data_IF_067123982289
#
_entry.id   IF_067123982289
#
_cell.length_a   1.000
_cell.length_b   1.000
_cell.length_c   1.000
_cell.angle_alpha   90.00
_cell.angle_beta   90.00
_cell.angle_gamma   90.00
#
_symmetry.space_group_name_H-M   'P 1'
#
loop_
_entity.id
_entity.type
_entity.pdbx_description
1 polymer ?
#
# COMPACT_ATOMS: atom_id res chain seq x y z
N UNK A 1 9.73 75.32 18.66
CA UNK A 1 10.40 74.20 17.06
C UNK A 1 11.39 73.49 18.14
N UNK A 2 10.38 73.32 19.25
CA UNK A 2 9.77 71.83 19.10
C UNK A 2 10.71 70.45 19.02
N UNK A 3 11.53 69.64 20.40
CA UNK A 3 11.20 68.53 20.98
C UNK A 3 11.30 67.12 20.67
N UNK A 4 12.46 66.31 20.66
CA UNK A 4 12.30 65.50 21.87
C UNK A 4 11.55 64.52 22.13
N UNK A 5 11.44 63.17 21.25
CA UNK A 5 12.04 62.25 22.04
C UNK A 5 11.51 61.12 21.58
N UNK A 6 12.58 59.87 21.80
CA UNK A 6 12.50 58.60 21.65
C UNK A 6 12.52 58.04 23.05
N UNK A 7 10.95 57.30 22.78
CA UNK A 7 10.79 56.10 23.38
C UNK A 7 11.53 55.94 25.20
N UNK A 8 10.64 55.93 25.99
CA UNK A 8 10.83 55.00 27.77
C UNK A 8 10.30 54.60 27.43
N UNK A 9 10.44 52.78 28.03
CA UNK A 9 10.17 51.92 29.13
C UNK A 9 9.04 51.72 29.89
N UNK A 10 8.26 51.10 29.77
CA UNK A 10 7.09 50.32 30.72
C UNK A 10 6.80 49.09 30.15
N UNK A 11 7.03 48.07 31.47
CA UNK A 11 6.53 46.94 31.70
C UNK A 11 5.34 47.10 31.49
N UNK A 12 4.63 45.61 31.02
CA UNK A 12 2.98 45.23 31.22
C UNK A 12 2.94 43.88 30.94
N UNK A 13 2.68 43.54 32.09
CA UNK A 13 1.90 41.93 31.98
C UNK A 13 0.57 42.24 31.21
N UNK A 14 -0.05 41.69 30.47
CA UNK A 14 -1.10 41.53 29.75
C UNK A 14 -1.80 40.29 29.36
N UNK A 15 -2.69 39.32 29.68
CA UNK A 15 -3.53 38.27 29.07
C UNK A 15 -4.28 38.99 28.20
N UNK A 16 -4.42 38.37 26.85
CA UNK A 16 -5.32 38.98 25.93
C UNK A 16 -6.12 37.98 25.66
N UNK A 17 -7.18 37.75 26.23
CA UNK A 17 -8.46 36.66 26.05
C UNK A 17 -9.31 37.69 24.89
N UNK A 18 -9.47 36.60 23.72
CA UNK A 18 -10.25 37.74 22.38
C UNK A 18 -11.55 36.53 22.41
N UNK A 19 -13.11 37.32 22.77
CA UNK A 19 -14.07 36.76 22.77
C UNK A 19 -14.51 37.82 21.42
N UNK A 20 -15.74 37.30 20.84
CA UNK A 20 -16.48 37.70 19.79
C UNK A 20 -17.37 38.43 19.46
N UNK A 21 -17.13 38.89 18.41
CA UNK A 21 -18.61 40.16 17.58
C UNK A 21 -19.64 39.92 17.30
N UNK A 22 -20.84 40.22 17.93
CA UNK A 22 -21.81 40.11 17.34
C UNK A 22 -22.29 41.26 16.52
N UNK A 23 -22.54 40.85 15.17
CA UNK A 23 -23.00 41.82 14.40
C UNK A 23 -23.93 41.23 13.36
N UNK A 24 -25.64 41.94 13.83
CA UNK A 24 -26.72 41.96 12.97
C UNK A 24 -26.75 41.97 11.76
N UNK A 25 -26.72 41.29 10.85
CA UNK A 25 -27.19 41.51 9.36
C UNK A 25 -28.66 41.57 9.37
N UNK A 26 -29.23 42.71 8.85
CA UNK A 26 -30.31 42.51 8.17
C UNK A 26 -30.98 41.66 7.57
N UNK A 27 -31.93 40.78 7.90
CA UNK A 27 -32.89 39.89 7.52
C UNK A 27 -33.25 40.83 5.97
N UNK A 28 -33.48 40.26 4.97
CA UNK A 28 -33.92 40.42 4.06
C UNK A 28 -35.27 39.90 4.30
N UNK A 29 -36.61 41.34 4.59
CA UNK A 29 -37.91 41.86 4.70
C UNK A 29 -38.55 40.62 3.15
N UNK A 30 -38.15 39.51 2.99
CA UNK A 30 -38.72 39.29 1.72
C UNK A 30 -40.39 39.04 2.19
N UNK A 31 -41.37 40.30 1.90
CA UNK A 31 -42.89 40.13 1.99
C UNK A 31 -43.17 39.58 1.03
N UNK A 32 -43.27 38.30 1.25
CA UNK A 32 -44.47 37.68 0.14
C UNK A 32 -45.84 37.30 0.87
N UNK A 33 -46.42 39.02 0.60
CA UNK A 33 -47.69 38.41 0.78
C UNK A 33 -48.46 37.87 -0.20
N UNK A 34 -48.60 36.54 -0.34
CA UNK A 34 -49.29 35.56 -0.60
C UNK A 34 -50.25 34.65 -0.05
N UNK A 35 -51.21 34.79 -0.37
CA UNK A 35 -52.20 34.16 0.47
C UNK A 35 -52.40 33.14 1.09
N UNK A 36 -51.96 32.06 1.19
CA UNK A 36 -50.98 30.76 2.13
C UNK A 36 -51.43 30.58 3.68
N UNK A 37 -52.20 30.75 4.36
CA UNK A 37 -52.86 31.11 5.24
C UNK A 37 -51.57 30.14 6.31
N UNK A 38 -51.11 30.79 7.65
CA UNK A 38 -50.35 30.31 8.60
C UNK A 38 -50.50 29.16 8.65
N UNK A 39 -51.64 28.52 8.83
CA UNK A 39 -51.95 26.94 8.92
C UNK A 39 -51.14 25.82 8.12
N UNK A 40 -51.15 26.64 6.96
CA UNK A 40 -50.27 25.62 5.80
C UNK A 40 -48.35 25.48 5.85
N UNK A 41 -47.70 26.41 6.57
CA UNK A 41 -46.67 26.96 7.05
C UNK A 41 -46.67 25.95 8.41
N UNK A 42 -46.94 26.25 9.11
CA UNK A 42 -46.80 24.45 10.05
C UNK A 42 -47.14 23.37 9.78
N UNK A 43 -48.38 23.19 9.27
CA UNK A 43 -48.48 21.82 8.40
C UNK A 43 -46.86 20.99 7.29
N UNK A 44 -46.40 22.07 6.66
CA UNK A 44 -45.71 21.83 5.70
C UNK A 44 -44.15 22.01 6.97
N UNK A 45 -44.03 22.76 7.87
CA UNK A 45 -43.00 22.52 8.89
C UNK A 45 -43.20 21.45 9.40
N UNK A 46 -44.53 20.91 9.55
CA UNK A 46 -45.05 19.43 10.59
C UNK A 46 -43.96 18.57 9.72
N UNK A 47 -44.56 18.07 8.28
CA UNK A 47 -44.36 17.43 7.57
C UNK A 47 -42.87 17.13 7.10
N UNK A 48 -42.36 18.41 7.36
CA UNK A 48 -40.43 18.29 6.72
C UNK A 48 -40.22 17.90 8.42
N UNK A 49 -40.32 18.34 9.26
CA UNK A 49 -40.00 18.00 10.85
C UNK A 49 -40.16 16.10 11.06
N UNK A 50 -41.67 15.75 10.29
CA UNK A 50 -41.59 13.84 10.14
C UNK A 50 -40.78 13.40 9.39
N UNK A 51 -40.83 13.99 7.73
CA UNK A 51 -39.98 13.32 7.11
C UNK A 51 -38.41 13.89 7.55
N UNK A 52 -37.60 14.78 7.89
CA UNK A 52 -36.44 14.76 8.65
C UNK A 52 -36.19 13.51 9.99
N UNK A 53 -37.58 13.26 10.64
CA UNK A 53 -37.36 12.19 11.87
C UNK A 53 -37.58 10.79 11.27
N UNK A 54 -38.35 10.74 9.98
CA UNK A 54 -38.26 9.79 9.39
C UNK A 54 -37.19 8.94 8.58
N UNK A 55 -36.57 10.02 8.01
CA UNK A 55 -34.98 10.09 7.31
C UNK A 55 -33.81 9.66 8.56
N UNK A 56 -34.44 10.51 9.87
CA UNK A 56 -33.09 10.36 10.99
C UNK A 56 -33.37 9.28 11.83
N UNK A 57 -34.66 8.18 11.68
CA UNK A 57 -34.84 6.91 12.73
C UNK A 57 -34.36 6.15 11.25
N UNK A 58 -34.02 6.36 9.82
CA UNK A 58 -34.08 5.16 8.96
C UNK A 58 -32.15 5.28 9.02
N UNK A 59 -32.15 6.33 8.67
CA UNK A 59 -29.99 6.95 8.74
C UNK A 59 -29.28 6.24 9.92
N UNK A 60 -29.16 4.91 9.60
CA UNK A 60 -27.87 4.56 10.64
C UNK A 60 -26.64 4.48 9.90
N UNK A 61 -25.92 5.85 10.72
CA UNK A 61 -24.32 5.90 9.39
C UNK A 61 -23.56 4.55 9.56
N UNK A 62 -23.38 3.97 8.43
CA UNK A 62 -22.43 2.54 8.50
C UNK A 62 -22.23 2.43 9.13
N UNK A 63 -21.57 1.00 10.24
CA UNK A 63 -20.98 0.99 11.44
C UNK A 63 -19.71 -0.19 10.96
N UNK A 64 -18.47 0.58 11.22
CA UNK A 64 -17.25 -0.22 11.22
C UNK A 64 -17.60 -1.64 11.41
N UNK A 65 -17.24 -2.63 11.17
CA UNK A 65 -16.91 -3.82 11.22
C UNK A 65 -15.74 -3.97 12.12
N UNK A 66 -15.83 -5.04 12.49
CA UNK A 66 -14.91 -5.62 13.46
C UNK A 66 -14.41 -6.89 12.88
N UNK A 67 -13.02 -7.08 12.28
CA UNK A 67 -12.58 -8.59 11.70
C UNK A 67 -11.36 -8.82 12.23
N UNK A 68 -11.53 -10.06 12.54
CA UNK A 68 -10.27 -10.81 13.22
C UNK A 68 -8.76 -10.41 12.25
N UNK A 69 -7.87 -11.33 12.56
CA UNK A 69 -6.23 -10.21 12.21
C UNK A 69 -6.41 -10.70 11.14
N UNK A 70 -6.52 -11.96 10.37
CA UNK A 70 -6.27 -12.47 9.17
C UNK A 70 -7.03 -11.96 8.22
N UNK A 71 -8.38 -11.32 8.88
CA UNK A 71 -9.44 -10.71 7.61
C UNK A 71 -8.40 -9.14 7.69
N UNK A 72 -8.04 -8.62 8.68
CA UNK A 72 -7.54 -7.25 8.47
C UNK A 72 -5.90 -7.43 8.00
N UNK A 73 -5.31 -8.38 8.08
CA UNK A 73 -4.09 -8.77 6.91
C UNK A 73 -4.67 -8.62 5.78
N UNK A 74 -5.49 -9.28 5.17
CA UNK A 74 -5.61 -9.49 3.85
C UNK A 74 -6.43 -8.49 3.39
N UNK A 75 -7.22 -7.83 3.97
CA UNK A 75 -7.90 -6.49 3.84
C UNK A 75 -6.91 -5.66 2.93
N UNK A 76 -5.78 -5.43 4.17
CA UNK A 76 -4.48 -4.56 3.88
C UNK A 76 -3.86 -4.96 2.59
N UNK A 77 -3.70 -6.30 2.38
CA UNK A 77 -3.14 -6.77 1.26
C UNK A 77 -3.61 -6.29 -0.42
N UNK A 78 -5.34 -6.19 0.12
CA UNK A 78 -6.10 -5.63 -1.11
C UNK A 78 -5.79 -4.44 -1.62
N UNK A 79 -5.26 -3.38 -0.58
CA UNK A 79 -5.10 -2.09 -1.16
C UNK A 79 -3.47 -1.72 -1.44
N UNK A 80 -2.69 -2.80 -1.36
CA UNK A 80 -1.11 -3.17 -1.92
C UNK A 80 -0.51 -2.36 -0.41
N UNK A 81 -0.74 -2.64 0.63
CA UNK A 81 0.07 -2.15 1.89
C UNK A 81 0.46 -3.36 2.45
N UNK A 82 1.86 -2.71 2.74
CA UNK A 82 2.66 -3.88 3.27
C UNK A 82 2.17 -3.54 5.53
N UNK A 83 3.14 -4.40 6.28
CA UNK A 83 2.82 -4.12 7.49
C UNK A 83 3.13 -3.32 7.90
N UNK A 84 4.39 -2.69 7.53
CA UNK A 84 5.33 -1.12 7.87
C UNK A 84 4.64 0.35 7.75
N UNK A 85 3.20 -0.30 6.68
CA UNK A 85 2.61 0.93 6.45
C UNK A 85 2.02 1.56 7.13
N UNK A 86 2.04 2.61 7.38
CA UNK A 86 1.43 4.08 8.15
C UNK A 86 -0.14 3.84 7.86
N UNK A 87 -0.61 3.50 6.34
CA UNK A 87 -2.07 2.98 6.23
C UNK A 87 -2.98 2.34 7.03
N UNK A 88 -4.07 2.59 6.97
CA UNK A 88 -5.25 1.58 7.98
C UNK A 88 -6.48 1.63 7.46
N UNK A 89 -6.74 0.39 7.05
CA UNK A 89 -8.21 0.11 6.15
C UNK A 89 -9.15 0.12 6.96
N UNK A 90 -10.40 0.04 7.36
CA UNK A 90 -11.86 -0.27 8.14
C UNK A 90 -12.70 -0.20 7.04
N UNK A 91 -13.54 -1.36 7.27
CA UNK A 91 -14.70 -1.95 6.04
C UNK A 91 -15.95 -1.17 7.07
N UNK A 92 -16.58 -0.61 6.06
CA UNK A 92 -18.07 -0.11 6.69
C UNK A 92 -19.42 -1.28 6.25
N UNK A 93 -20.05 -1.47 7.24
CA UNK A 93 -21.24 -2.62 7.26
C UNK A 93 -22.38 -1.79 6.55
N UNK A 94 -22.30 -1.43 5.54
CA UNK A 94 -23.15 -1.29 4.72
C UNK A 94 -24.49 -1.88 4.94
N UNK A 95 -24.85 -3.19 5.09
CA UNK A 95 -26.42 -3.81 5.15
C UNK A 95 -26.66 -4.16 6.74
N UNK A 96 -25.58 -3.24 7.78
CA UNK A 96 -26.22 -3.66 8.99
C UNK A 96 -26.08 -4.96 9.97
N UNK A 97 -25.49 -6.13 8.80
CA UNK A 97 -25.93 -7.35 9.64
C UNK A 97 -24.58 -7.77 10.47
N UNK A 98 -23.56 -7.09 10.68
CA UNK A 98 -22.32 -7.32 11.59
C UNK A 98 -21.56 -8.41 10.89
N UNK A 99 -21.33 -8.41 9.61
CA UNK A 99 -20.89 -10.03 8.58
C UNK A 99 -20.14 -8.89 7.35
N UNK A 100 -19.02 -9.67 7.06
CA UNK A 100 -18.27 -9.18 5.82
C UNK A 100 -19.06 -9.74 4.95
N UNK A 101 -19.77 -8.83 4.10
CA UNK A 101 -20.44 -9.38 2.53
C UNK A 101 -20.20 -8.70 1.72
N UNK A 102 -20.61 -8.60 0.33
CA UNK A 102 -20.39 -7.98 -0.82
C UNK A 102 -21.27 -6.63 -0.52
N UNK A 103 -20.79 -5.78 -1.43
CA UNK A 103 -21.60 -4.22 -1.16
C UNK A 103 -21.04 -3.46 -0.08
N UNK A 104 -20.07 -4.16 0.93
CA UNK A 104 -19.68 -3.31 2.49
C UNK A 104 -18.52 -2.76 1.52
N UNK A 105 -18.34 -1.67 2.24
CA UNK A 105 -16.99 -0.60 1.56
C UNK A 105 -15.78 -0.26 2.66
N UNK A 106 -14.94 -1.02 2.06
CA UNK A 106 -13.79 -0.87 2.63
C UNK A 106 -13.05 0.88 2.20
N UNK A 107 -12.75 1.27 3.24
CA UNK A 107 -11.78 2.85 3.66
C UNK A 107 -10.73 2.61 3.93
N UNK A 108 -9.64 3.50 3.02
CA UNK A 108 -8.38 3.26 3.39
C UNK A 108 -8.18 5.42 3.98
N UNK A 109 -7.21 4.93 5.26
CA UNK A 109 -7.27 6.06 6.14
C UNK A 109 -5.42 6.37 5.93
N UNK A 110 -5.36 7.95 6.27
CA UNK A 110 -3.80 8.24 6.56
C UNK A 110 -3.12 8.99 5.44
N UNK A 111 -1.74 9.30 5.51
CA UNK A 111 -0.96 10.50 5.01
C UNK A 111 -1.18 11.88 6.07
N UNK A 112 -0.52 13.15 5.45
CA UNK A 112 -0.16 14.14 6.43
C UNK A 112 -1.82 14.47 7.08
N UNK A 113 -2.45 14.61 6.60
CA UNK A 113 -3.97 14.64 6.84
C UNK A 113 -4.40 13.82 8.21
N UNK A 114 -4.05 12.30 7.86
CA UNK A 114 -5.26 11.70 8.25
C UNK A 114 -6.28 11.02 8.04
N UNK A 115 -6.39 11.54 6.99
CA UNK A 115 -8.19 11.58 6.20
C UNK A 115 -8.46 9.99 5.38
N UNK A 116 -9.23 10.34 5.13
CA UNK A 116 -9.72 9.00 4.26
C UNK A 116 -8.84 9.54 2.56
N UNK A 117 -8.07 8.52 2.01
CA UNK A 117 -7.88 8.22 1.06
C UNK A 117 -8.25 7.44 -0.52
N UNK A 118 -8.69 6.74 -0.10
CA UNK A 118 -9.65 5.54 -1.03
C UNK A 118 -10.52 4.79 -0.04
N UNK A 119 -11.20 4.31 -1.09
CA UNK A 119 -12.81 3.74 -0.85
C UNK A 119 -12.93 2.59 -1.79
N UNK A 120 -13.11 1.34 -1.76
CA UNK A 120 -13.35 0.13 -2.39
C UNK A 120 -15.38 -0.43 -1.64
N UNK A 121 -15.80 -0.59 -2.93
CA UNK A 121 -16.72 -1.54 -2.52
C UNK A 121 -16.84 -2.85 -2.85
N UNK A 122 -16.26 -3.73 -1.81
CA UNK A 122 -16.20 -4.97 -1.97
C UNK A 122 -17.18 -5.94 -2.83
N UNK A 123 -16.13 -6.57 -3.55
CA UNK A 123 -17.17 -7.69 -4.17
C UNK A 123 -16.90 -8.99 -3.43
N UNK A 124 -17.60 -10.55 -4.18
CA UNK A 124 -17.33 -11.49 -3.69
C UNK A 124 -16.26 -11.85 -3.77
N UNK A 125 -15.28 -12.05 -4.95
CA UNK A 125 -14.02 -11.75 -5.42
C UNK A 125 -13.05 -11.53 -4.07
N UNK A 126 -13.09 -10.12 -3.67
CA UNK A 126 -12.67 -9.33 -2.41
C UNK A 126 -12.94 -10.45 -1.23
N UNK A 127 -14.63 -10.55 -0.41
CA UNK A 127 -15.00 -11.25 0.49
C UNK A 127 -14.56 -12.24 0.80
N UNK A 128 -14.03 -13.33 -0.63
CA UNK A 128 -13.04 -14.62 -0.96
C UNK A 128 -11.41 -14.42 -0.41
N UNK A 129 -10.81 -13.30 -0.88
CA UNK A 129 -9.63 -13.06 -0.56
C UNK A 129 -9.43 -12.63 1.26
N UNK A 130 -10.37 -11.98 1.62
CA UNK A 130 -10.20 -11.57 2.97
C UNK A 130 -10.69 -12.70 3.94
N UNK A 131 -11.27 -13.46 3.52
CA UNK A 131 -12.07 -14.69 4.45
C UNK A 131 -10.52 -15.49 4.26
N UNK A 132 -9.82 -15.81 3.12
CA UNK A 132 -9.01 -16.85 2.68
C UNK A 132 -7.94 -17.12 3.93
N UNK A 133 -8.27 -18.31 4.37
CA UNK A 133 -7.10 -18.09 5.89
C UNK A 133 -5.46 -18.78 5.10
N UNK A 134 -5.42 -18.62 3.78
CA UNK A 134 -4.08 -18.77 3.15
C UNK A 134 -2.94 -17.79 3.95
N UNK A 135 -2.66 -18.55 5.40
CA UNK A 135 -1.54 -17.97 6.33
C UNK A 135 0.22 -17.88 5.39
N UNK A 136 -0.20 -19.03 5.09
CA UNK A 136 1.58 -19.39 4.11
C UNK A 136 1.42 -18.56 3.29
N UNK A 137 0.95 -17.95 2.17
CA UNK A 137 0.90 -17.29 1.24
C UNK A 137 1.28 -15.32 1.28
N UNK A 138 0.90 -15.08 2.74
CA UNK A 138 1.35 -14.41 3.42
C UNK A 138 1.72 -14.47 3.63
N UNK A 139 2.66 -15.13 4.86
CA UNK A 139 3.53 -15.29 5.49
C UNK A 139 4.95 -15.28 4.29
N UNK A 140 4.57 -15.83 3.23
CA UNK A 140 5.66 -15.90 1.96
C UNK A 140 5.62 -14.69 1.75
N UNK A 141 4.75 -14.07 1.22
CA UNK A 141 5.05 -12.60 1.20
C UNK A 141 5.82 -11.44 2.24
N UNK A 142 5.44 -11.73 3.47
CA UNK A 142 5.60 -11.15 4.62
C UNK A 142 7.25 -11.53 4.41
N UNK A 143 7.79 -12.56 4.14
CA UNK A 143 9.18 -13.37 4.05
C UNK A 143 9.78 -12.49 2.70
N UNK A 144 9.60 -12.79 2.10
CA UNK A 144 9.91 -11.88 0.71
C UNK A 144 10.16 -10.68 1.24
N UNK A 145 9.63 -9.53 1.51
CA UNK A 145 9.37 -8.35 2.54
C UNK A 145 10.74 -8.34 2.69
N UNK A 146 10.49 -8.77 3.88
CA UNK A 146 11.28 -8.52 5.04
C UNK A 146 13.13 -9.36 4.14
N UNK A 147 13.18 -9.69 3.36
CA UNK A 147 14.13 -10.18 2.88
C UNK A 147 14.96 -9.70 1.71
N UNK A 148 14.09 -8.62 1.19
CA UNK A 148 13.68 -7.86 -0.02
C UNK A 148 14.26 -6.12 1.03
N UNK A 149 14.27 -6.47 2.07
CA UNK A 149 14.54 -5.09 2.59
C UNK A 149 15.97 -5.14 3.48
N UNK A 150 15.93 -6.20 3.79
CA UNK A 150 17.25 -6.49 4.28
C UNK A 150 18.56 -6.55 3.07
N UNK A 151 18.18 -6.92 1.54
CA UNK A 151 19.01 -6.62 0.63
C UNK A 151 19.33 -5.37 0.42
N UNK A 152 18.11 -4.75 -0.01
CA UNK A 152 18.45 -2.85 0.16
C UNK A 152 19.16 -2.21 0.92
N UNK A 153 19.31 -2.58 2.46
CA UNK A 153 19.79 -1.88 3.48
C UNK A 153 21.17 -2.52 3.23
N UNK A 154 21.50 -3.79 2.75
CA UNK A 154 22.93 -3.98 2.77
C UNK A 154 23.46 -3.42 1.58
N UNK A 155 22.82 -3.51 0.08
CA UNK A 155 23.41 -2.88 -0.58
C UNK A 155 23.41 -1.11 -0.68
N UNK A 156 22.68 -0.61 0.26
CA UNK A 156 22.42 0.76 0.15
C UNK A 156 23.31 1.85 -0.28
N UNK A 157 24.95 1.70 -0.62
CA UNK A 157 25.78 2.06 -1.37
C UNK A 157 25.79 1.72 -2.49
N UNK A 158 24.79 1.04 -3.46
CA UNK A 158 25.05 0.96 -4.57
C UNK A 158 25.92 -0.08 -5.36
N UNK A 159 26.97 -0.41 -4.39
CA UNK A 159 28.65 -1.66 -4.77
C UNK A 159 28.30 -2.37 -4.13
N UNK A 160 28.30 -3.66 -5.31
CA UNK A 160 27.94 -6.00 -5.09
C UNK A 160 28.22 -5.89 -6.65
N UNK A 161 28.99 -7.84 -6.01
CA UNK A 161 29.00 -8.46 -7.24
C UNK A 161 28.28 -9.27 -6.99
N UNK A 162 27.87 -10.34 -7.87
CA UNK A 162 27.40 -11.27 -7.57
C UNK A 162 27.17 -12.60 -8.63
N UNK A 163 27.11 -13.96 -8.49
CA UNK A 163 26.83 -14.40 -9.74
C UNK A 163 26.05 -15.02 -9.67
N UNK A 164 25.17 -15.23 -10.92
CA UNK A 164 23.73 -15.78 -11.66
C UNK A 164 24.01 -16.85 -11.95
N UNK A 165 23.31 -18.25 -12.02
CA UNK A 165 23.21 -19.11 -12.64
C UNK A 165 21.77 -19.21 -12.80
N UNK A 166 21.27 -19.98 -14.06
CA UNK A 166 20.13 -20.39 -14.73
C UNK A 166 20.09 -21.82 -14.69
N UNK A 167 19.27 -22.57 -13.76
CA UNK A 167 19.00 -23.90 -13.77
C UNK A 167 18.16 -25.01 -14.71
N UNK A 168 17.44 -23.94 -15.60
CA UNK A 168 16.41 -25.00 -16.04
C UNK A 168 16.66 -25.68 -17.21
N UNK A 169 15.89 -26.60 -18.30
CA UNK A 169 16.33 -27.77 -19.05
C UNK A 169 16.62 -26.77 -20.59
N UNK A 170 17.95 -25.78 -20.54
CA UNK A 170 18.76 -25.30 -21.91
C UNK A 170 19.40 -25.77 -22.32
N UNK A 171 20.33 -25.01 -23.26
CA UNK A 171 21.53 -25.30 -23.67
C UNK A 171 23.07 -25.05 -22.69
N UNK A 172 23.50 -25.56 -22.96
CA UNK A 172 24.77 -25.23 -21.83
C UNK A 172 25.29 -23.73 -21.87
N UNK A 173 25.56 -23.04 -22.84
CA UNK A 173 25.98 -22.13 -23.12
C UNK A 173 25.07 -20.91 -22.38
N UNK A 174 23.57 -21.31 -22.31
CA UNK A 174 22.52 -20.16 -21.35
C UNK A 174 22.94 -20.55 -19.83
N UNK A 175 22.99 -21.92 -19.73
CA UNK A 175 23.32 -22.14 -18.15
C UNK A 175 24.68 -21.49 -17.64
N UNK A 176 25.71 -21.04 -18.11
CA UNK A 176 26.91 -20.70 -17.39
C UNK A 176 26.51 -19.20 -16.14
N UNK A 177 27.72 -19.69 -15.49
CA UNK A 177 27.05 -18.65 -14.49
C UNK A 177 27.94 -17.09 -14.77
N UNK A 178 27.54 -16.70 -14.64
CA UNK A 178 27.48 -14.97 -15.04
C UNK A 178 27.74 -14.21 -13.62
N UNK A 179 28.91 -13.76 -13.42
CA UNK A 179 29.23 -12.64 -12.29
C UNK A 179 29.15 -10.83 -12.66
N UNK A 180 27.85 -10.52 -12.25
CA UNK A 180 27.27 -8.92 -12.19
C UNK A 180 27.84 -8.26 -11.19
N UNK A 181 28.89 -7.28 -11.77
CA UNK A 181 28.93 -6.57 -11.10
C UNK A 181 28.01 -4.70 -10.97
N UNK A 182 27.95 -4.23 -10.18
CA UNK A 182 27.37 -3.50 -9.52
C UNK A 182 27.60 -2.10 -8.99
N UNK A 183 27.98 -1.24 -9.88
CA UNK A 183 28.60 0.20 -8.87
C UNK A 183 27.47 1.47 -8.60
N UNK A 184 27.50 2.17 -8.13
CA UNK A 184 26.58 3.04 -8.10
C UNK A 184 25.36 2.94 -8.41
N UNK A 185 24.70 1.56 -8.19
CA UNK A 185 23.77 0.98 -8.30
C UNK A 185 23.18 0.74 -10.01
N UNK A 186 24.31 0.75 -10.26
CA UNK A 186 24.37 0.93 -12.24
C UNK A 186 24.76 -0.99 -11.88
N UNK A 187 24.27 -1.36 -13.45
CA UNK A 187 25.35 -2.66 -13.84
C UNK A 187 26.45 -2.12 -14.32
N UNK A 188 28.08 -2.24 -13.80
CA UNK A 188 28.85 -1.67 -14.51
C UNK A 188 29.65 -2.79 -15.58
N UNK A 189 29.54 -4.30 -15.07
CA UNK A 189 30.16 -5.12 -15.62
C UNK A 189 29.08 -6.47 -15.84
N UNK A 190 29.31 -7.61 -16.67
CA UNK A 190 29.12 -8.92 -16.64
C UNK A 190 29.97 -10.00 -17.60
N UNK A 191 30.40 -10.77 -16.35
CA UNK A 191 31.63 -11.91 -16.77
C UNK A 191 31.06 -13.33 -16.80
N UNK A 192 31.51 -14.51 -17.48
CA UNK A 192 31.34 -15.99 -17.33
C UNK A 192 32.72 -15.87 -16.31
N UNK A 193 31.69 -16.65 -14.92
CA UNK A 193 32.43 -16.61 -14.29
C UNK A 193 33.45 -18.42 -13.93
N UNK A 194 32.94 -18.70 -14.82
CA UNK A 194 34.07 -19.81 -15.66
C UNK A 194 35.27 -19.64 -16.54
N UNK A 195 35.45 -18.22 -17.13
CA UNK A 195 36.22 -18.11 -17.97
C UNK A 195 36.47 -16.64 -18.14
N UNK A 196 35.99 -15.72 -17.13
CA UNK A 196 36.26 -14.47 -17.21
C UNK A 196 36.04 -13.25 -18.11
N UNK A 197 35.75 -14.04 -19.17
CA UNK A 197 34.86 -13.38 -20.18
C UNK A 197 33.94 -12.21 -20.69
N UNK A 198 33.92 -11.48 -21.17
CA UNK A 198 32.53 -10.46 -21.00
C UNK A 198 31.38 -10.77 -22.11
N UNK A 199 30.32 -11.20 -20.93
CA UNK A 199 29.05 -12.03 -21.80
C UNK A 199 28.70 -11.10 -22.80
N UNK A 200 28.36 -11.68 -24.08
CA UNK A 200 27.79 -11.20 -25.12
C UNK A 200 26.65 -10.01 -24.86
N UNK A 201 26.42 -8.88 -25.68
CA UNK A 201 25.07 -7.83 -25.07
C UNK A 201 23.84 -8.54 -25.30
N UNK A 202 23.79 -8.99 -26.38
CA UNK A 202 22.33 -10.10 -26.47
C UNK A 202 22.07 -11.07 -25.31
N UNK A 203 23.08 -11.41 -24.78
CA UNK A 203 22.48 -12.40 -23.70
C UNK A 203 22.79 -11.44 -22.53
N UNK A 204 23.71 -10.21 -22.25
CA UNK A 204 22.90 -9.75 -21.18
C UNK A 204 21.92 -8.78 -20.86
N UNK A 205 20.93 -9.21 -21.52
CA UNK A 205 19.76 -8.59 -21.70
C UNK A 205 18.61 -9.29 -21.27
N UNK A 206 19.47 -10.68 -20.87
CA UNK A 206 18.52 -11.75 -20.41
C UNK A 206 18.63 -12.10 -19.08
N UNK A 207 20.05 -11.56 -18.37
CA UNK A 207 20.56 -11.89 -17.12
C UNK A 207 19.55 -10.91 -16.70
N UNK A 208 18.90 -11.84 -15.46
CA UNK A 208 18.00 -11.06 -14.24
C UNK A 208 18.66 -10.50 -13.57
N UNK A 209 18.57 -9.12 -13.23
CA UNK A 209 18.55 -8.42 -11.97
C UNK A 209 18.43 -8.97 -10.85
N UNK A 210 19.06 -8.81 -9.32
CA UNK A 210 18.65 -9.20 -8.11
C UNK A 210 17.14 -8.53 -7.59
N UNK A 211 16.93 -7.29 -8.49
CA UNK A 211 15.64 -6.92 -8.19
C UNK A 211 14.49 -7.65 -8.82
N UNK A 212 14.46 -8.21 -10.40
CA UNK A 212 13.93 -9.11 -11.04
C UNK A 212 13.59 -10.02 -10.61
N UNK A 213 14.63 -10.89 -9.60
CA UNK A 213 14.38 -12.41 -8.80
C UNK A 213 13.39 -12.02 -8.33
N UNK A 214 13.69 -10.66 -7.46
CA UNK A 214 13.03 -10.60 -6.02
C UNK A 214 11.03 -10.09 -6.90
N UNK A 215 11.24 -9.22 -7.82
CA UNK A 215 9.91 -8.70 -8.54
C UNK A 215 9.30 -10.52 -9.07
N UNK A 216 9.85 -10.89 -9.51
CA UNK A 216 9.60 -12.83 -10.21
C UNK A 216 8.51 -13.62 -9.00
N UNK A 217 9.30 -13.79 -7.88
CA UNK A 217 9.26 -14.67 -6.54
C UNK A 217 7.56 -13.50 -5.93
N UNK A 218 7.36 -12.35 -6.71
CA UNK A 218 6.55 -11.68 -5.68
C UNK A 218 5.37 -11.57 -6.73
N UNK A 219 5.72 -12.14 -7.92
CA UNK A 219 4.49 -11.72 -8.95
C UNK A 219 3.93 -13.60 -9.09
N UNK A 220 4.80 -14.86 -9.14
CA UNK A 220 4.62 -15.82 -8.53
C UNK A 220 3.38 -16.09 -7.45
N UNK A 221 3.80 -15.27 -6.02
CA UNK A 221 2.88 -15.60 -5.03
C UNK A 221 1.87 -14.78 -5.35
N UNK A 222 1.69 -14.03 -6.15
CA UNK A 222 0.36 -12.72 -6.40
C UNK A 222 -0.61 -14.00 -7.30
N UNK A 223 -0.07 -14.83 -8.63
CA UNK A 223 -0.73 -15.28 -9.19
C UNK A 223 -0.93 -16.91 -8.63
N UNK A 224 -1.07 -17.25 -7.33
CA UNK A 224 -0.61 -18.19 -6.81
C UNK A 224 -0.07 -19.37 -8.09
N UNK A 225 1.26 -19.13 -8.59
CA UNK A 225 1.79 -20.07 -8.94
C UNK A 225 1.65 -21.64 -8.38
N UNK A 226 1.66 -22.75 -9.33
CA UNK A 226 1.47 -24.25 -8.59
C UNK A 226 2.80 -24.51 -7.59
N UNK A 227 3.68 -23.88 -7.76
CA UNK A 227 4.42 -24.43 -7.20
C UNK A 227 5.99 -23.49 -6.51
N UNK A 228 6.37 -22.53 -5.55
CA UNK A 228 7.69 -22.01 -5.69
C UNK A 228 8.08 -22.76 -4.26
N UNK A 229 9.52 -22.22 -4.85
CA UNK A 229 10.75 -22.88 -3.49
C UNK A 229 11.45 -21.52 -3.74
N UNK A 230 12.10 -21.27 -2.54
CA UNK A 230 12.90 -20.34 -2.34
C UNK A 230 13.80 -20.00 -1.13
N UNK A 231 15.23 -19.76 -1.08
CA UNK A 231 15.88 -20.23 -0.22
C UNK A 231 16.61 -19.08 -0.16
N UNK A 232 16.48 -17.96 0.74
CA UNK A 232 17.10 -16.71 0.93
C UNK A 232 18.65 -16.91 2.10
N UNK A 233 19.65 -15.86 1.57
CA UNK A 233 20.89 -15.97 2.26
C UNK A 233 20.43 -14.95 3.72
N UNK A 234 21.31 -15.78 5.00
CA UNK A 234 20.56 -14.88 5.83
C UNK A 234 21.12 -13.55 6.53
N UNK A 235 22.39 -13.70 5.53
CA UNK A 235 23.15 -12.00 6.39
C UNK A 235 22.49 -11.29 5.29
N UNK A 236 22.47 -11.43 4.01
CA UNK A 236 21.90 -10.27 3.16
C UNK A 236 20.69 -10.17 2.89
N UNK A 237 19.91 -11.67 2.74
CA UNK A 237 18.73 -11.45 2.58
C UNK A 237 17.89 -11.63 0.91
N UNK A 238 19.22 -11.82 0.25
CA UNK A 238 19.16 -12.14 -1.56
C UNK A 238 18.34 -13.47 -1.40
N UNK A 239 17.89 -13.79 -2.31
CA UNK A 239 17.41 -15.03 -2.96
C UNK A 239 18.67 -15.67 -3.36
N UNK A 240 18.79 -17.00 -2.73
CA UNK A 240 20.54 -17.70 -2.99
C UNK A 240 20.01 -19.31 -4.14
N UNK A 241 18.49 -18.95 -3.75
CA UNK A 241 18.33 -20.47 -4.73
C UNK A 241 16.63 -19.92 -4.98
N UNK A 242 16.15 -20.12 -6.26
CA UNK A 242 14.48 -20.21 -6.26
C UNK A 242 14.16 -20.85 -7.60
N UNK A 243 13.33 -21.87 -7.27
CA UNK A 243 12.04 -22.59 -8.39
C UNK A 243 10.86 -21.94 -8.31
N UNK A 244 10.54 -21.94 -9.33
CA UNK A 244 8.76 -21.45 -9.31
C UNK A 244 8.50 -22.22 -10.71
N UNK A 245 7.05 -23.15 -10.40
CA UNK A 245 6.42 -23.91 -11.67
C UNK A 245 5.21 -23.02 -11.42
N UNK A 246 4.58 -22.37 -12.49
CA UNK A 246 3.08 -21.19 -12.27
C UNK A 246 2.24 -22.34 -12.98
N UNK A 247 2.29 -23.26 -13.58
CA UNK A 247 1.47 -24.36 -13.60
C UNK A 247 1.95 -25.80 -13.58
N UNK A 248 1.09 -26.51 -12.91
CA UNK A 248 1.57 -28.07 -12.67
C UNK A 248 0.86 -28.71 -14.22
N UNK A 249 0.26 -27.95 -14.67
CA UNK A 249 -0.17 -28.91 -16.09
C UNK A 249 0.19 -28.19 -17.67
N UNK A 250 1.48 -27.46 -17.24
CA UNK A 250 2.22 -26.60 -18.61
C UNK A 250 3.83 -27.31 -18.54
N UNK A 251 4.27 -28.03 -19.31
CA UNK A 251 5.35 -28.23 -19.59
C UNK A 251 6.33 -27.15 -19.96
N UNK A 252 7.66 -27.37 -18.94
CA UNK A 252 9.12 -26.17 -19.77
C UNK A 252 8.47 -24.81 -19.20
N UNK A 253 7.69 -24.54 -18.60
CA UNK A 253 7.48 -22.55 -18.14
C UNK A 253 8.48 -22.64 -17.17
N UNK A 254 8.93 -23.33 -15.88
CA UNK A 254 9.45 -23.38 -15.14
C UNK A 254 10.97 -22.75 -15.07
N UNK A 255 10.81 -21.83 -14.11
CA UNK A 255 11.92 -20.99 -14.01
C UNK A 255 13.23 -21.22 -12.50
N UNK A 256 14.19 -21.16 -12.60
CA UNK A 256 15.07 -22.01 -11.74
C UNK A 256 16.09 -20.87 -11.79
N UNK A 257 16.55 -20.22 -10.32
CA UNK A 257 18.24 -19.24 -10.65
C UNK A 257 18.79 -19.51 -9.20
N UNK A 258 19.57 -19.34 -9.41
CA UNK A 258 20.76 -20.10 -8.11
C UNK A 258 21.46 -18.34 -8.07
N UNK A 259 21.78 -17.99 -7.25
CA UNK A 259 22.38 -16.85 -6.53
C UNK A 259 23.97 -17.20 -5.69
N UNK A 260 25.23 -17.02 -5.93
CA UNK A 260 26.48 -17.02 -5.25
C UNK A 260 27.62 -16.09 -5.00
N UNK A 261 28.22 -16.10 -4.07
CA UNK A 261 29.30 -15.21 -4.39
C UNK A 261 28.81 -13.85 -4.29
N UNK A 262 27.80 -13.63 -3.30
CA UNK A 262 27.35 -12.49 -3.34
C UNK A 262 28.63 -11.13 -2.16
N UNK A 263 29.25 -10.30 -2.79
CA UNK A 263 30.31 -9.44 -2.25
C UNK A 263 29.48 -8.03 -1.97
N UNK A 264 28.98 -7.27 -1.15
CA UNK A 264 28.70 -5.68 -0.84
C UNK A 264 30.22 -5.26 -0.60
N UNK A 265 30.37 -4.23 -1.46
CA UNK A 265 31.79 -3.44 -1.06
C UNK A 265 31.17 -1.73 -0.99
#
# INVERSE_FOLDING_TARGET
MDSLSINSNRTGSNTNSTTLPNNNVNTPNLNLNNGFANANWTNLLNILQQLLQQFSNQYKPPASLTLNDNQNRNLRSLFNLQDSSPFTVSVLDKNGNGKLNAGDVAVMYGGITGGEVSRRVLTAADIKAINNTNNTQNANLTTLNTNEAKWKAATANGNYDYTVQFGGFTAPEYRRPITVSVNNGQVSGMTYADTGETVPADRQASVPSMSDLFQELRDAYKNNAAQINVTYDPTYGYPSSLYIDRSAMIADEEVSYSVSNVRVR
#
